data_IF_278529878891
#
_entry.id   IF_278529878891
#
_cell.length_a   1.000
_cell.length_b   1.000
_cell.length_c   1.000
_cell.angle_alpha   90.00
_cell.angle_beta   90.00
_cell.angle_gamma   90.00
#
_symmetry.space_group_name_H-M   'P 1'
#
loop_
_entity.id
_entity.type
_entity.pdbx_description
1 polymer ?
#
# COMPACT_ATOMS: atom_id res chain seq x y z
N UNK A 1 -3.30 -22.61 20.21
CA UNK A 1 -2.41 -22.75 19.00
C UNK A 1 -2.46 -21.45 18.12
N UNK A 2 -1.18 -20.95 17.91
CA UNK A 2 -0.96 -19.87 17.03
C UNK A 2 -0.50 -20.27 15.77
N UNK A 3 -0.88 -19.82 14.33
CA UNK A 3 -0.68 -20.68 13.64
C UNK A 3 0.03 -19.88 13.11
N UNK A 4 1.09 -20.95 11.68
CA UNK A 4 2.46 -20.52 11.71
C UNK A 4 2.58 -19.54 11.16
N UNK A 5 1.51 -19.36 10.72
CA UNK A 5 1.55 -17.60 9.45
C UNK A 5 1.85 -16.13 10.71
N UNK A 6 0.88 -16.69 11.89
CA UNK A 6 1.38 -15.98 12.62
C UNK A 6 2.72 -15.68 13.34
N UNK A 7 3.50 -16.71 13.78
CA UNK A 7 4.79 -16.93 13.79
C UNK A 7 5.91 -16.63 13.36
N UNK A 8 5.53 -16.59 12.19
CA UNK A 8 6.85 -16.28 11.36
C UNK A 8 6.76 -14.89 10.96
N UNK A 9 5.20 -13.81 10.49
CA UNK A 9 5.01 -13.02 10.54
C UNK A 9 5.63 -12.42 11.64
N UNK A 10 5.56 -12.31 13.29
CA UNK A 10 6.03 -11.89 14.83
C UNK A 10 7.66 -12.14 14.42
N UNK A 11 7.86 -13.25 13.84
CA UNK A 11 9.16 -13.46 13.87
C UNK A 11 10.49 -12.40 13.04
N UNK A 12 9.86 -12.21 11.87
CA UNK A 12 10.28 -10.75 10.94
C UNK A 12 10.38 -9.57 11.89
N UNK A 13 8.81 -8.94 12.13
CA UNK A 13 8.42 -8.03 12.98
C UNK A 13 9.74 -8.01 14.02
N UNK A 14 10.07 -8.96 14.68
CA UNK A 14 10.71 -8.76 15.82
C UNK A 14 12.26 -8.59 15.48
N UNK A 15 12.70 -9.12 14.56
CA UNK A 15 14.12 -9.01 13.94
C UNK A 15 14.18 -7.43 13.46
N UNK A 16 13.05 -6.97 12.33
CA UNK A 16 13.95 -5.85 12.30
C UNK A 16 13.53 -4.56 13.39
N UNK A 17 12.81 -4.86 14.52
CA UNK A 17 12.57 -4.07 15.59
C UNK A 17 13.61 -3.91 16.59
N UNK A 18 14.77 -5.38 16.29
CA UNK A 18 15.79 -5.29 17.26
C UNK A 18 16.65 -4.56 16.34
N UNK A 19 16.60 -4.43 15.03
CA UNK A 19 17.60 -3.58 14.25
C UNK A 19 17.71 -2.19 14.43
N UNK A 20 15.76 -1.50 14.22
CA UNK A 20 15.65 -0.14 14.07
C UNK A 20 15.99 -0.04 16.01
N UNK A 21 16.04 -0.62 16.77
CA UNK A 21 16.28 -0.17 17.75
C UNK A 21 18.05 0.21 17.76
N UNK A 22 18.73 -1.41 18.00
CA UNK A 22 20.17 -0.87 17.84
C UNK A 22 21.11 -0.02 16.86
N UNK A 23 20.12 0.40 15.94
CA UNK A 23 20.18 1.76 14.69
C UNK A 23 20.44 3.05 15.16
N UNK A 24 19.35 3.14 16.33
CA UNK A 24 18.27 3.99 16.93
C UNK A 24 17.23 4.72 16.35
N UNK A 25 17.23 4.49 14.88
CA UNK A 25 16.23 4.72 14.34
C UNK A 25 14.67 4.40 14.59
N UNK A 26 14.47 3.64 15.74
CA UNK A 26 13.14 3.47 16.25
C UNK A 26 13.27 5.06 17.13
N UNK A 27 14.12 5.30 18.02
CA UNK A 27 14.08 6.56 19.11
C UNK A 27 14.14 7.91 18.42
N UNK A 28 14.99 7.68 17.15
CA UNK A 28 14.54 9.27 16.07
C UNK A 28 13.37 9.66 15.22
N UNK A 29 12.93 8.25 14.90
CA UNK A 29 11.67 8.30 14.16
C UNK A 29 10.20 8.94 15.45
N UNK A 30 10.66 8.11 16.38
CA UNK A 30 9.57 8.16 17.45
C UNK A 30 9.56 9.82 17.81
N UNK A 31 11.00 10.25 17.95
CA UNK A 31 11.04 12.22 18.15
C UNK A 31 10.20 12.77 16.69
N UNK A 32 10.49 12.31 15.67
CA UNK A 32 10.14 13.08 14.42
C UNK A 32 8.84 12.82 14.27
N UNK A 33 8.24 11.93 14.77
CA UNK A 33 6.94 11.21 14.64
C UNK A 33 5.91 12.43 15.63
N UNK A 34 6.34 12.28 17.09
CA UNK A 34 6.43 13.61 18.22
C UNK A 34 5.67 14.84 17.79
N UNK A 35 6.79 14.96 17.30
CA UNK A 35 6.95 16.91 16.69
C UNK A 35 5.95 17.28 15.49
N UNK A 36 5.01 16.66 14.96
CA UNK A 36 4.56 16.43 13.43
C UNK A 36 2.76 16.07 13.96
N UNK A 37 2.33 17.06 13.53
CA UNK A 37 0.72 16.30 13.17
C UNK A 37 0.46 15.58 12.16
N UNK A 38 0.49 13.96 12.16
CA UNK A 38 0.75 13.19 11.37
C UNK A 38 -0.55 12.75 11.20
N UNK A 39 -1.71 13.20 11.89
CA UNK A 39 -3.30 12.99 11.48
C UNK A 39 -3.91 14.11 11.25
N UNK A 40 -2.79 15.37 11.07
CA UNK A 40 -3.67 16.83 10.66
C UNK A 40 -3.46 16.67 8.73
N UNK A 41 -4.77 16.16 8.05
CA UNK A 41 -4.78 16.02 6.44
C UNK A 41 -4.01 17.63 5.98
N UNK A 42 -4.65 18.91 6.91
CA UNK A 42 -3.83 20.05 6.63
C UNK A 42 -2.76 20.73 6.99
N UNK A 43 -2.13 19.92 7.63
CA UNK A 43 -0.78 20.03 8.58
C UNK A 43 0.28 19.83 6.87
N UNK A 44 1.43 20.79 7.01
CA UNK A 44 2.50 20.21 5.88
C UNK A 44 3.64 19.90 6.49
N UNK A 45 3.68 18.80 6.39
CA UNK A 45 4.71 17.59 7.03
C UNK A 45 5.89 17.85 5.77
N UNK A 46 7.22 18.07 6.10
CA UNK A 46 8.75 17.47 5.79
C UNK A 46 8.47 16.29 5.43
N UNK A 47 9.58 15.42 4.55
CA UNK A 47 10.16 14.23 4.64
C UNK A 47 10.86 13.97 5.83
N UNK A 48 9.83 13.31 6.78
CA UNK A 48 10.60 12.86 7.83
C UNK A 48 12.01 11.72 7.97
N UNK A 49 13.32 12.05 7.79
CA UNK A 49 13.85 10.96 7.16
C UNK A 49 14.31 9.52 8.15
N UNK A 50 14.08 9.69 9.88
CA UNK A 50 13.69 8.29 10.63
C UNK A 50 12.64 7.62 9.98
N UNK A 51 11.31 8.51 10.66
CA UNK A 51 10.25 7.57 10.17
C UNK A 51 9.92 6.92 8.85
N UNK A 52 10.62 7.98 7.79
CA UNK A 52 10.79 7.42 6.38
C UNK A 52 11.44 5.88 6.72
N UNK A 53 12.75 5.98 6.93
CA UNK A 53 13.66 4.92 7.42
C UNK A 53 13.06 3.22 8.08
N UNK A 54 12.35 3.75 9.25
CA UNK A 54 11.49 2.91 9.83
C UNK A 54 10.65 2.27 9.25
N UNK A 55 9.40 3.14 8.32
CA UNK A 55 8.50 2.60 7.53
C UNK A 55 8.89 2.08 6.49
N UNK A 56 10.12 2.18 5.99
CA UNK A 56 10.74 1.14 4.80
C UNK A 56 11.09 -0.33 5.22
N UNK A 57 11.82 -0.03 6.33
CA UNK A 57 12.49 -1.37 6.97
C UNK A 57 11.44 -2.09 7.18
N UNK A 58 10.33 -1.53 8.23
CA UNK A 58 9.07 -2.51 8.67
C UNK A 58 8.30 -3.25 7.65
N UNK A 59 8.26 -2.53 6.57
CA UNK A 59 7.74 -3.16 5.29
C UNK A 59 8.81 -4.01 4.04
N UNK A 60 9.39 -3.32 4.32
CA UNK A 60 10.48 -4.42 3.39
C UNK A 60 11.20 -5.51 3.96
N UNK A 61 11.34 -5.42 5.30
CA UNK A 61 12.06 -6.51 5.90
C UNK A 61 11.20 -7.24 6.46
N UNK A 62 9.98 -7.22 6.49
CA UNK A 62 8.80 -8.40 6.09
C UNK A 62 8.33 -9.12 4.90
N UNK A 63 8.69 -10.19 4.68
CA UNK A 63 8.23 -11.03 3.34
C UNK A 63 6.69 -11.05 3.38
N UNK A 64 6.16 -11.25 4.79
CA UNK A 64 4.66 -11.63 4.35
C UNK A 64 4.02 -10.09 4.22
N UNK A 65 4.15 -8.92 4.42
CA UNK A 65 3.92 -7.87 4.37
C UNK A 65 4.07 -7.76 2.88
N UNK A 66 5.29 -7.69 2.33
CA UNK A 66 6.02 -7.35 0.99
C UNK A 66 4.66 -8.60 -0.11
N UNK A 67 4.72 -9.64 0.41
CA UNK A 67 3.10 -10.32 -0.46
C UNK A 67 2.46 -9.73 -0.38
N UNK A 68 1.77 -9.74 0.96
CA UNK A 68 -0.18 -9.37 0.85
C UNK A 68 -0.44 -7.81 0.72
N UNK A 69 0.96 -7.04 0.49
CA UNK A 69 0.38 -5.44 0.76
C UNK A 69 1.45 -4.89 -0.59
N UNK A 70 2.25 -5.31 -0.79
CA UNK A 70 3.41 -4.97 -1.98
C UNK A 70 4.79 -4.32 -1.54
N UNK A 71 5.40 -3.89 -2.42
CA UNK A 71 6.78 -3.22 -2.45
C UNK A 71 6.49 -2.09 -1.45
N UNK A 72 6.95 -1.06 -1.07
CA UNK A 72 7.18 0.26 -1.02
C UNK A 72 8.84 0.69 -0.99
N UNK A 73 8.84 2.50 -1.24
CA UNK A 73 10.13 2.82 -1.31
C UNK A 73 9.92 4.47 -0.52
N UNK A 74 11.34 4.77 0.16
CA UNK A 74 10.57 6.80 0.13
C UNK A 74 10.17 7.59 -0.71
N UNK A 75 9.02 7.89 -0.32
CA UNK A 75 8.42 8.82 -1.73
C UNK A 75 9.34 10.08 -1.72
N UNK A 76 9.42 10.69 -2.30
CA UNK A 76 9.65 12.07 -2.43
C UNK A 76 9.11 13.40 -1.86
N UNK A 77 8.32 13.36 -2.18
CA UNK A 77 6.97 13.87 -1.64
C UNK A 77 5.95 13.30 -0.28
N UNK A 78 6.42 13.53 0.85
CA UNK A 78 5.12 12.88 1.75
C UNK A 78 3.84 13.35 1.33
N UNK A 79 2.43 12.80 1.80
CA UNK A 79 1.52 12.62 1.10
C UNK A 79 0.44 12.37 1.81
N UNK A 80 -0.76 12.72 1.97
CA UNK A 80 -1.61 12.17 3.19
C UNK A 80 -2.82 11.17 2.33
N UNK A 81 -2.57 10.16 3.31
CA UNK A 81 -3.80 8.84 3.02
C UNK A 81 -3.99 8.02 3.87
N UNK A 82 -4.93 7.34 3.91
CA UNK A 82 -5.25 7.00 4.82
C UNK A 82 -5.91 7.27 6.49
N UNK A 83 -5.60 8.43 6.32
CA UNK A 83 -5.78 9.05 7.53
C UNK A 83 -4.88 9.67 8.13
N UNK A 84 -3.56 9.21 7.56
CA UNK A 84 -2.15 9.93 8.31
C UNK A 84 -1.08 10.43 7.47
N UNK A 85 0.03 11.05 6.82
CA UNK A 85 0.93 11.50 6.66
C UNK A 85 1.89 10.84 6.08
N UNK A 86 2.02 10.12 5.08
CA UNK A 86 3.40 8.72 4.65
C UNK A 86 4.37 9.40 4.04
N UNK A 87 5.72 8.87 4.28
CA UNK A 87 6.69 9.34 4.13
C UNK A 87 7.68 7.72 3.83
N UNK A 88 6.77 7.00 2.98
CA UNK A 88 6.85 5.73 2.43
C UNK A 88 5.60 5.64 0.68
N UNK A 89 5.91 5.20 -0.21
CA UNK A 89 4.30 4.78 -1.20
C UNK A 89 5.09 3.50 -1.63
N UNK A 90 3.78 3.34 -2.98
CA UNK A 90 3.96 1.85 -3.27
C UNK A 90 4.60 1.81 -4.55
N UNK A 91 5.69 0.65 -4.89
CA UNK A 91 6.23 0.60 -6.34
C UNK A 91 4.96 0.18 -7.20
N UNK A 92 4.82 0.95 -8.53
CA UNK A 92 4.54 -0.09 -8.92
C UNK A 92 5.00 -1.00 -10.16
N UNK A 93 5.44 -2.12 -9.05
CA UNK A 93 6.06 -3.32 -9.15
C UNK A 93 5.91 -3.92 -11.23
N UNK A 94 4.67 -3.85 -11.72
CA UNK A 94 4.07 -4.32 -12.73
C UNK A 94 5.24 -3.72 -14.15
N UNK A 95 5.76 -2.18 -13.60
CA UNK A 95 6.54 -1.88 -14.61
C UNK A 95 7.92 -2.56 -15.10
N UNK A 96 8.02 -3.75 -14.19
CA UNK A 96 9.61 -4.44 -14.12
C UNK A 96 8.96 -6.00 -14.49
N UNK A 97 7.67 -5.89 -14.19
CA UNK A 97 7.29 -7.52 -14.74
C UNK A 97 7.58 -7.77 -16.22
N UNK A 98 8.15 -8.96 -16.34
CA UNK A 98 8.42 -9.35 -18.01
C UNK A 98 8.15 -10.82 -18.18
N UNK A 99 7.60 -11.54 -17.21
CA UNK A 99 6.79 -12.18 -17.49
C UNK A 99 5.65 -12.51 -18.79
N UNK A 100 5.29 -13.63 -19.18
CA UNK A 100 4.43 -13.55 -20.35
C UNK A 100 2.50 -14.27 -19.29
N UNK A 101 2.75 -14.43 -18.42
CA UNK A 101 2.01 -14.94 -17.49
C UNK A 101 0.31 -13.71 -17.21
N UNK A 102 -0.67 -13.63 -17.20
CA UNK A 102 -1.32 -12.14 -16.63
C UNK A 102 -1.41 -12.53 -15.27
N UNK A 103 -1.72 -11.18 -14.48
CA UNK A 103 -1.50 -11.09 -13.18
C UNK A 103 -2.29 -10.63 -12.71
N UNK A 104 -3.39 -10.63 -11.75
CA UNK A 104 -4.61 -10.15 -11.44
C UNK A 104 -4.32 -9.75 -9.65
N UNK A 105 -4.59 -8.70 -9.38
CA UNK A 105 -4.19 -7.98 -8.41
C UNK A 105 -5.10 -7.25 -8.26
N UNK A 106 -6.04 -7.61 -6.65
CA UNK A 106 -6.42 -6.88 -5.68
C UNK A 106 -6.24 -6.42 -4.02
N UNK A 107 -5.76 -5.27 -3.92
CA UNK A 107 -5.25 -4.53 -2.87
C UNK A 107 -4.71 -3.39 -2.84
N UNK A 108 -4.65 -2.66 -4.05
CA UNK A 108 -4.30 -1.39 -4.66
C UNK A 108 -5.41 -0.56 -5.01
N UNK A 109 -6.68 -0.24 -5.00
CA UNK A 109 -7.54 0.55 -4.60
C UNK A 109 -7.61 1.61 -5.78
N UNK A 110 -8.05 1.07 -7.19
CA UNK A 110 -8.01 1.67 -8.15
C UNK A 110 -9.56 2.48 -8.46
N UNK A 111 -9.59 3.37 -8.50
CA UNK A 111 -10.63 4.28 -8.92
C UNK A 111 -11.41 4.08 -10.30
N UNK A 112 -12.66 4.30 -10.14
CA UNK A 112 -13.19 3.58 -11.61
C UNK A 112 -13.46 5.45 -12.46
N UNK A 113 -13.84 6.13 -11.37
CA UNK A 113 -13.71 7.35 -12.19
C UNK A 113 -13.12 8.48 -11.30
N UNK A 114 -12.64 9.56 -11.58
CA UNK A 114 -11.93 10.72 -11.16
C UNK A 114 -10.74 10.36 -10.16
N UNK A 115 -9.69 9.35 -10.86
CA UNK A 115 -8.45 8.90 -10.49
C UNK A 115 -7.75 9.88 -10.68
N UNK A 116 -7.09 10.58 -9.57
CA UNK A 116 -6.50 11.95 -10.14
C UNK A 116 -4.91 11.90 -9.17
N UNK A 117 -4.58 10.75 -8.75
CA UNK A 117 -3.58 10.27 -7.53
C UNK A 117 -2.92 8.80 -7.73
N UNK A 118 -1.99 8.55 -6.77
CA UNK A 118 -1.26 7.32 -7.14
C UNK A 118 -1.32 6.83 -8.17
N UNK A 119 -0.80 5.09 -7.56
CA UNK A 119 -0.07 4.52 -8.94
C UNK A 119 -1.07 4.13 -9.99
N UNK A 120 -2.77 4.46 -10.07
CA UNK A 120 -3.49 4.50 -11.22
C UNK A 120 -3.51 5.41 -12.10
N UNK A 121 -3.19 6.71 -11.91
CA UNK A 121 -3.40 8.69 -12.13
C UNK A 121 -3.64 8.19 -13.40
N UNK A 122 -2.86 7.42 -14.49
CA UNK A 122 -2.08 7.75 -15.36
C UNK A 122 -3.22 6.35 -16.69
N UNK A 123 -3.78 5.12 -15.45
CA UNK A 123 -4.28 4.37 -16.04
C UNK A 123 -5.63 4.44 -16.10
N UNK A 124 -6.06 3.93 -17.76
CA UNK A 124 -7.49 3.68 -17.57
C UNK A 124 -8.62 2.71 -16.84
N UNK A 125 -9.67 2.56 -16.33
CA UNK A 125 -9.91 1.80 -15.32
C UNK A 125 -9.91 0.68 -15.50
N UNK A 126 -10.34 0.65 -16.96
CA UNK A 126 -10.59 -0.76 -17.66
C UNK A 126 -9.17 -1.72 -18.40
N UNK A 127 -8.30 -1.11 -18.88
CA UNK A 127 -7.03 -1.19 -19.40
C UNK A 127 -6.07 -2.05 -18.45
N UNK A 128 -5.60 -3.48 -19.20
CA UNK A 128 -4.41 -4.08 -18.47
C UNK A 128 -3.58 -3.05 -18.89
N UNK A 129 -2.41 -2.69 -17.60
CA UNK A 129 -0.70 -2.67 -17.92
C UNK A 129 0.22 -3.52 -17.34
N UNK A 130 1.35 -2.82 -16.99
CA UNK A 130 2.16 -3.22 -16.86
C UNK A 130 2.90 -3.13 -17.92
N UNK A 131 4.47 -3.70 -17.83
CA UNK A 131 5.72 -4.09 -19.19
C UNK A 131 4.97 -4.55 -20.44
N UNK A 132 4.28 -5.38 -20.14
CA UNK A 132 3.75 -6.59 -21.21
C UNK A 132 2.19 -6.35 -21.23
N UNK A 133 1.20 -5.08 -20.43
CA UNK A 133 0.10 -5.50 -20.93
C UNK A 133 -1.23 -6.01 -20.37
N UNK A 134 -0.43 -7.13 -18.95
CA UNK A 134 -0.52 -8.38 -18.81
C UNK A 134 -1.01 -8.55 -16.94
N UNK A 135 -1.12 -6.80 -16.65
CA UNK A 135 -1.77 -6.79 -15.20
C UNK A 135 -2.53 -6.18 -15.33
N UNK A 136 -3.65 -6.71 -14.19
CA UNK A 136 -5.10 -6.19 -14.10
C UNK A 136 -5.64 -5.91 -12.69
N UNK A 137 -6.02 -4.77 -12.13
CA UNK A 137 -6.44 -4.55 -10.82
C UNK A 137 -7.92 -4.53 -10.96
N UNK A 138 -8.43 -5.64 -10.12
CA UNK A 138 -9.83 -5.71 -9.66
C UNK A 138 -10.59 -4.83 -8.40
N UNK A 139 -9.70 -4.29 -8.15
CA UNK A 139 -9.90 -3.97 -6.63
C UNK A 139 -10.58 -2.53 -6.85
N UNK A 140 -11.82 -2.19 -7.44
CA UNK A 140 -12.37 -1.15 -7.60
C UNK A 140 -12.47 0.22 -6.59
N UNK A 141 -11.48 0.12 -5.25
CA UNK A 141 -11.81 0.84 -4.10
C UNK A 141 -13.28 0.45 -3.51
N UNK A 142 -13.15 -1.14 -3.48
CA UNK A 142 -14.20 -1.62 -2.47
C UNK A 142 -14.65 -0.97 -1.14
N UNK A 143 -13.42 -1.00 -0.73
CA UNK A 143 -13.61 -0.68 0.82
C UNK A 143 -13.88 0.61 0.81
N UNK A 144 -14.02 1.38 0.54
CA UNK A 144 -14.84 3.15 0.60
C UNK A 144 -16.66 2.63 0.94
N UNK A 145 -17.12 1.29 0.28
CA UNK A 145 -18.27 0.95 0.74
C UNK A 145 -18.75 0.67 2.11
N UNK A 146 -17.40 0.72 2.72
CA UNK A 146 -17.83 0.23 4.32
C UNK A 146 -18.22 1.96 5.11
N UNK A 147 -17.28 2.85 4.61
CA UNK A 147 -17.76 3.85 5.51
C UNK A 147 -19.03 4.72 4.08
N UNK A 148 -19.24 4.40 3.22
CA UNK A 148 -20.54 4.60 2.64
C UNK A 148 -22.31 4.32 3.45
N UNK A 149 -21.65 2.52 3.76
CA UNK A 149 -22.81 1.90 4.92
C UNK A 149 -23.05 2.79 5.87
N UNK A 150 -21.35 2.96 6.65
CA UNK A 150 -21.63 4.03 8.30
C UNK A 150 -22.33 5.10 7.94
N UNK A 151 -22.35 6.39 6.97
CA UNK A 151 -22.87 7.22 6.47
C UNK A 151 -24.25 7.11 5.66
N UNK A 152 -24.34 5.98 5.54
CA UNK A 152 -26.07 5.71 5.03
C UNK A 152 -26.17 6.22 3.73
N UNK A 153 -25.06 6.67 2.77
CA UNK A 153 -24.98 7.20 1.64
C UNK A 153 -25.22 5.67 0.54
N UNK A 154 -25.36 6.31 -0.80
CA UNK A 154 -25.17 5.02 -1.65
C UNK A 154 -24.35 4.63 -2.15
N UNK A 155 -23.47 3.35 -2.70
CA UNK A 155 -22.55 3.29 -2.85
C UNK A 155 -22.15 3.52 -4.54
N UNK A 156 -21.04 4.30 -4.32
CA UNK A 156 -20.63 5.22 -5.80
C UNK A 156 -19.00 4.24 -6.38
N UNK A 157 -18.39 3.38 -5.68
CA UNK A 157 -17.52 2.54 -6.22
C UNK A 157 -17.90 1.29 -6.72
N UNK A 158 -17.16 0.69 -7.89
CA UNK A 158 -17.64 -0.02 -8.48
C UNK A 158 -17.34 -1.96 -7.71
N UNK A 159 -18.02 -3.10 -8.06
CA UNK A 159 -17.75 -4.48 -7.94
C UNK A 159 -17.15 -4.54 -9.32
N UNK A 160 -15.90 -5.18 -9.61
CA UNK A 160 -14.87 -6.45 -10.53
C UNK A 160 -15.55 -7.69 -10.16
N UNK A 161 -15.89 -8.40 -11.42
CA UNK A 161 -15.63 -10.04 -10.83
C UNK A 161 -14.68 -10.48 -12.25
N UNK A 162 -13.91 -11.07 -12.40
CA UNK A 162 -13.15 -12.05 -13.16
C UNK A 162 -13.72 -12.71 -12.97
N UNK A 163 -14.21 -13.91 -14.45
CA UNK A 163 -14.71 -15.05 -14.86
C UNK A 163 -14.08 -15.97 -15.56
N UNK A 164 -13.58 -16.88 -14.86
CA UNK A 164 -12.33 -17.88 -14.99
C UNK A 164 -13.46 -18.68 -16.50
N UNK A 165 -12.98 -19.08 -17.37
CA UNK A 165 -13.90 -20.22 -18.22
C UNK A 165 -14.31 -21.77 -17.52
N UNK A 166 -15.00 -21.70 -17.18
CA UNK A 166 -15.34 -23.39 -16.62
C UNK A 166 -15.14 -24.46 -17.23
N UNK A 167 -14.99 -24.28 -18.31
CA UNK A 167 -15.33 -25.56 -19.49
C UNK A 167 -14.15 -25.13 -20.65
N UNK A 168 -13.08 -25.50 -20.24
CA UNK A 168 -11.82 -25.54 -21.47
C UNK A 168 -11.15 -27.22 -21.85
#
# INVERSE_FOLDING_TARGET
>A
MKSLFVIVYFDYQNKIQDELIDTGIDTLSNIEEKNHSLHNEHASIPLLKNLALKKMSEQMGNPIRVITSGVENITDYPFFAGGSWRMVDRIAWWDNYDDHIPVVIGHYWRKFNNQTDGLFFQIQPNHWFGKRKNVFCIDFSVGRRYVDRIEKKEFVDLLCAIRFPENI
#
